data_IF_341950325828
#
_entry.id   IF_341950325828
#
_cell.length_a   1.000
_cell.length_b   1.000
_cell.length_c   1.000
_cell.angle_alpha   90.00
_cell.angle_beta   90.00
_cell.angle_gamma   90.00
#
_symmetry.space_group_name_H-M   'P 1'
#
loop_
_entity.id
_entity.type
_entity.pdbx_description
1 polymer ?
#
# COMPACT_ATOMS: atom_id res chain seq x y z
N UNK A 1 8.45 2.39 6.09
CA UNK A 1 8.73 3.32 6.85
C UNK A 1 9.37 4.47 5.49
N UNK A 2 10.66 4.02 5.00
CA UNK A 2 11.91 4.51 4.19
C UNK A 2 11.38 3.92 2.64
N UNK A 3 10.30 2.99 2.45
CA UNK A 3 9.73 2.86 1.58
C UNK A 3 8.60 3.71 0.74
N UNK A 4 8.02 3.50 2.14
CA UNK A 4 6.68 3.99 2.09
C UNK A 4 7.38 6.30 1.84
N UNK A 5 7.78 6.57 2.43
CA UNK A 5 8.33 7.79 2.05
C UNK A 5 8.88 8.20 0.82
N UNK A 6 9.92 7.28 0.18
CA UNK A 6 10.28 7.65 -0.59
C UNK A 6 9.62 7.71 -1.62
N UNK A 7 8.14 6.58 -1.40
CA UNK A 7 7.09 6.90 -2.49
C UNK A 7 6.27 8.01 -3.05
N UNK A 8 6.32 8.92 -2.02
CA UNK A 8 5.86 10.39 -2.05
C UNK A 8 6.47 11.43 -2.48
N UNK A 9 8.02 10.96 -3.03
CA UNK A 9 8.38 12.09 -3.68
C UNK A 9 8.35 12.22 -5.33
N UNK A 10 8.67 12.78 -5.62
CA UNK A 10 8.49 13.24 -7.22
C UNK A 10 9.53 12.57 -8.45
N UNK A 11 10.69 12.72 -7.84
CA UNK A 11 11.79 11.68 -8.35
C UNK A 11 11.52 10.37 -8.45
N UNK A 12 12.22 10.25 -9.89
CA UNK A 12 12.28 8.56 -10.79
C UNK A 12 13.16 7.79 -9.63
N UNK A 13 13.95 8.19 -9.40
CA UNK A 13 15.22 7.82 -8.22
C UNK A 13 14.32 7.01 -7.32
N UNK A 14 13.69 8.20 -6.41
CA UNK A 14 12.50 7.52 -5.07
C UNK A 14 11.39 6.39 -5.11
N UNK A 15 10.46 7.38 -6.33
CA UNK A 15 10.48 6.13 -6.92
C UNK A 15 10.59 4.43 -7.25
N UNK A 16 12.00 4.08 -7.27
CA UNK A 16 12.19 3.23 -8.01
C UNK A 16 12.88 2.75 -6.77
N UNK A 17 13.74 3.38 -5.40
CA UNK A 17 13.88 2.91 -4.35
C UNK A 17 12.78 2.22 -3.44
N UNK A 18 11.71 3.33 -3.42
CA UNK A 18 10.04 2.89 -2.57
C UNK A 18 9.83 1.09 -3.37
N UNK A 19 9.75 1.08 -4.71
CA UNK A 19 8.92 -0.69 -5.36
C UNK A 19 10.56 -1.15 -4.67
N UNK A 20 12.05 -1.07 -4.79
CA UNK A 20 12.60 -2.07 -4.44
C UNK A 20 12.46 -2.28 -2.64
N UNK A 21 12.39 -1.46 -1.97
CA UNK A 21 11.94 -1.83 -0.62
C UNK A 21 10.68 -2.73 -0.23
N UNK A 22 9.54 -2.27 -1.26
CA UNK A 22 8.66 -2.95 -1.30
C UNK A 22 8.16 -4.46 -2.11
N UNK A 23 9.94 -4.92 -2.66
CA UNK A 23 9.82 -5.82 -3.33
C UNK A 23 10.07 -7.22 -2.48
N UNK A 24 11.02 -6.65 -1.23
CA UNK A 24 11.36 -7.47 -0.27
C UNK A 24 9.97 -7.80 0.56
N UNK A 25 8.66 -7.69 0.40
CA UNK A 25 7.21 -7.97 0.69
C UNK A 25 6.78 -8.26 -0.11
N UNK A 26 7.25 -8.74 -1.21
CA UNK A 26 6.54 -9.53 -2.74
C UNK A 26 4.98 -8.38 -2.74
N UNK A 27 4.36 -7.61 -2.29
CA UNK A 27 3.51 -6.59 -1.63
C UNK A 27 3.73 -5.05 -2.96
N UNK A 28 4.48 -4.77 -3.58
CA UNK A 28 4.94 -4.01 -4.41
C UNK A 28 3.51 -3.20 -5.29
N UNK A 29 2.85 -3.51 -5.16
CA UNK A 29 1.17 -3.04 -5.53
C UNK A 29 0.85 -2.11 -4.95
N UNK A 30 1.00 -1.99 -3.61
CA UNK A 30 0.51 -1.42 -2.20
C UNK A 30 1.01 0.03 -3.07
N UNK A 31 2.03 0.22 -3.56
CA UNK A 31 2.47 1.35 -4.02
C UNK A 31 1.80 2.00 -4.99
N UNK A 32 1.00 1.69 -5.57
CA UNK A 32 0.00 2.05 -6.80
C UNK A 32 -1.62 2.55 -6.10
N UNK A 33 -1.95 1.64 -5.08
CA UNK A 33 -3.04 1.21 -4.05
C UNK A 33 -3.16 2.47 -3.63
N UNK A 34 -1.96 2.61 -2.65
CA UNK A 34 -1.81 3.55 -1.47
C UNK A 34 -1.73 5.39 -2.36
N UNK A 35 -1.21 5.29 -3.01
CA UNK A 35 -0.71 6.77 -3.56
C UNK A 35 -2.29 7.47 -4.39
N UNK A 36 -2.50 6.44 -5.18
CA UNK A 36 -3.66 6.93 -6.02
C UNK A 36 -5.27 6.19 -6.02
N UNK A 37 -4.97 5.38 -4.77
CA UNK A 37 -6.28 4.58 -4.58
C UNK A 37 -7.03 5.07 -3.27
N UNK A 38 -5.85 4.92 -1.70
CA UNK A 38 -6.20 4.87 -0.37
C UNK A 38 -6.32 6.33 0.14
N UNK A 39 -5.11 6.92 -0.73
CA UNK A 39 -5.17 8.63 -0.35
C UNK A 39 -6.64 9.38 -1.07
N UNK A 40 -7.29 8.95 -1.90
CA UNK A 40 -8.29 9.10 -2.33
C UNK A 40 -9.71 9.17 -1.76
N UNK A 41 -9.94 7.79 -1.17
CA UNK A 41 -10.74 7.07 -1.20
C UNK A 41 -10.94 6.55 0.92
N UNK A 42 -9.86 7.19 1.36
CA UNK A 42 -9.47 6.78 2.71
C UNK A 42 -10.68 7.51 3.66
N UNK A 43 -11.27 6.55 4.75
CA UNK A 43 -12.22 6.39 4.96
C UNK A 43 -13.86 6.56 4.30
N UNK A 44 -13.74 5.93 2.76
CA UNK A 44 -14.73 5.71 2.32
C UNK A 44 -15.23 3.71 2.03
N UNK A 45 -16.44 3.38 1.69
CA UNK A 45 -16.56 2.12 1.83
C UNK A 45 -15.90 1.67 1.05
N UNK A 46 -15.52 2.26 -0.14
CA UNK A 46 -14.71 1.46 -1.64
C UNK A 46 -13.52 1.72 -0.93
N UNK A 47 -12.94 2.12 0.10
CA UNK A 47 -11.34 2.23 0.34
C UNK A 47 -10.84 0.50 0.80
N UNK A 48 -10.29 -0.32 0.40
CA UNK A 48 -9.70 -1.75 1.08
C UNK A 48 -9.13 -1.39 2.37
N UNK A 49 -8.13 -0.58 2.41
CA UNK A 49 -7.28 -0.27 3.49
C UNK A 49 -8.08 0.90 4.97
N UNK A 50 -9.02 0.86 4.83
CA UNK A 50 -9.99 1.45 5.59
C UNK A 50 -10.55 0.68 6.56
N UNK A 51 -10.25 0.43 7.93
CA UNK A 51 -11.01 -0.07 9.01
C UNK A 51 -12.53 0.02 9.05
N UNK A 52 -13.26 -1.13 8.91
CA UNK A 52 -14.58 -0.91 9.42
C UNK A 52 -14.81 -0.55 11.02
N UNK A 53 -16.25 0.13 11.42
CA UNK A 53 -16.43 -0.31 12.77
C UNK A 53 -16.85 -1.44 13.45
N UNK A 54 -16.25 -2.12 13.76
CA UNK A 54 -16.50 -3.31 14.86
C UNK A 54 -15.65 -4.75 13.83
N UNK A 55 -15.31 -4.02 12.72
CA UNK A 55 -14.43 -4.99 11.91
C UNK A 55 -13.15 -5.53 12.73
N UNK A 56 -12.79 -6.83 12.65
CA UNK A 56 -11.86 -7.62 13.33
C UNK A 56 -10.27 -7.35 12.11
N UNK A 57 -9.30 -7.28 12.75
CA UNK A 57 -7.94 -7.38 12.33
C UNK A 57 -8.00 -8.71 10.95
N UNK A 58 -8.21 -9.23 11.85
CA UNK A 58 -8.26 -10.48 10.95
C UNK A 58 -9.23 -10.73 9.97
N UNK A 59 -10.61 -9.87 10.08
CA UNK A 59 -11.54 -10.12 8.59
C UNK A 59 -10.86 -8.77 7.96
N UNK A 60 -10.30 -7.79 8.07
CA UNK A 60 -9.61 -6.77 7.62
C UNK A 60 -8.33 -6.80 7.07
N UNK A 61 -7.95 -7.55 7.27
CA UNK A 61 -6.05 -8.25 6.60
C UNK A 61 -6.80 -9.15 4.96
N UNK A 62 -7.36 -10.14 4.72
CA UNK A 62 -7.28 -10.33 3.77
C UNK A 62 -8.51 -9.21 3.08
N UNK A 63 -9.72 -8.91 3.40
CA UNK A 63 -10.20 -7.69 2.72
C UNK A 63 -9.45 -6.66 2.09
N UNK A 64 -8.68 -6.09 2.93
CA UNK A 64 -7.60 -5.34 2.62
C UNK A 64 -6.55 -5.56 1.71
N UNK A 65 -5.94 -7.00 2.02
CA UNK A 65 -4.56 -7.29 1.19
C UNK A 65 -5.11 -7.98 -0.77
N UNK A 66 -6.49 -8.04 -0.50
CA UNK A 66 -7.20 -8.34 -2.01
C UNK A 66 -7.59 -7.66 -2.90
N UNK A 67 -8.52 -6.38 -1.75
CA UNK A 67 -8.93 -5.15 -2.41
C UNK A 67 -7.79 -4.28 -3.01
N UNK A 68 -6.83 -4.09 -1.83
CA UNK A 68 -5.70 -3.48 -2.40
C UNK A 68 -5.33 -3.61 -3.76
N UNK A 69 -5.05 -5.15 -3.79
CA UNK A 69 -4.34 -5.71 -5.51
C UNK A 69 -5.47 -5.75 -6.60
N UNK A 70 -6.64 -5.50 -6.11
CA UNK A 70 -7.74 -5.77 -7.30
C UNK A 70 -7.64 -3.95 -8.03
N UNK A 71 -7.37 -3.13 -7.11
CA UNK A 71 -7.85 -1.72 -6.44
C UNK A 71 -6.67 -1.00 -7.71
N UNK A 72 -4.90 -1.49 -7.06
CA UNK A 72 -4.09 -1.54 -7.98
C UNK A 72 -3.77 -1.99 -9.30
N UNK A 73 -4.01 -2.83 -9.95
CA UNK A 73 -4.69 -3.33 -11.07
C UNK A 73 -5.92 -2.53 -11.77
N UNK A 74 -6.70 -2.61 -11.18
CA UNK A 74 -7.89 -1.64 -12.18
C UNK A 74 -7.29 0.32 -12.26
N UNK A 75 -6.56 0.68 -11.22
CA UNK A 75 -5.76 1.83 -11.80
C UNK A 75 -4.34 1.98 -12.70
N UNK A 76 -4.04 1.06 -12.65
CA UNK A 76 -2.63 0.78 -13.40
C UNK A 76 -3.30 0.37 -14.96
N UNK A 77 -3.99 -0.62 -14.93
CA UNK A 77 -4.77 -0.68 -16.12
C UNK A 77 -5.81 0.34 -17.31
N UNK A 78 -6.27 1.20 -15.92
CA UNK A 78 -6.56 2.29 -16.69
C UNK A 78 -5.68 3.48 -17.35
N UNK A 79 -4.42 3.29 -16.64
CA UNK A 79 -3.53 4.05 -16.93
C UNK A 79 -3.49 3.88 -17.88
N UNK A 80 -2.28 2.52 -18.54
CA UNK A 80 -2.24 1.89 -19.89
C UNK A 80 -3.13 1.78 -20.85
N UNK A 81 -4.70 1.67 -20.78
CA UNK A 81 -5.11 1.97 -21.60
C UNK A 81 -5.42 3.58 -22.24
N UNK A 82 -5.60 4.71 -21.10
CA UNK A 82 -5.38 6.08 -21.28
C UNK A 82 -3.92 6.53 -22.17
N UNK A 83 -3.35 5.45 -22.30
CA UNK A 83 -1.45 5.71 -23.27
C UNK A 83 -1.86 4.66 -24.49
N UNK A 84 -2.89 4.46 -24.85
CA UNK A 84 -3.19 3.25 -25.69
C UNK A 84 -2.46 1.89 -25.62
N UNK A 85 -1.71 1.59 -24.66
CA UNK A 85 -1.22 0.15 -23.77
C UNK A 85 -2.30 -0.86 -23.67
N UNK A 86 -1.80 -2.13 -23.86
CA UNK A 86 -2.24 -3.03 -23.27
C UNK A 86 -2.03 -3.14 -21.18
N UNK A 87 -2.87 -3.39 -20.69
CA UNK A 87 -2.69 -3.47 -18.94
C UNK A 87 -1.60 -4.40 -18.86
N UNK A 88 -1.24 -5.36 -19.79
CA UNK A 88 0.20 -6.10 -19.95
C UNK A 88 1.72 -5.26 -20.42
N UNK A 89 1.40 -4.21 -20.39
CA UNK A 89 2.44 -3.62 -21.46
C UNK A 89 3.68 -3.56 -20.05
N UNK A 90 4.67 -3.79 -20.28
CA UNK A 90 6.24 -3.99 -19.50
C UNK A 90 6.17 -2.55 -18.61
N UNK A 91 5.82 -1.19 -19.29
CA UNK A 91 5.53 0.41 -18.51
C UNK A 91 4.82 -0.53 -17.45
N UNK A 92 3.88 -1.15 -17.42
CA UNK A 92 2.93 -1.09 -16.13
C UNK A 92 3.88 -1.22 -14.47
N UNK A 93 3.28 -0.22 -13.70
CA UNK A 93 3.95 -0.49 -12.32
C UNK A 93 3.56 -1.23 -11.72
N UNK A 94 2.90 -2.01 -11.44
CA UNK A 94 2.77 -3.27 -10.83
C UNK A 94 3.11 -4.15 -11.28
N UNK A 95 3.43 -4.73 -12.67
CA UNK A 95 4.20 -5.78 -13.30
C UNK A 95 5.26 -5.89 -13.23
N UNK A 96 6.22 -4.26 -12.90
CA UNK A 96 7.08 -4.25 -12.89
C UNK A 96 7.78 -4.26 -11.30
N UNK A 97 6.89 -3.85 -10.48
CA UNK A 97 7.16 -4.23 -9.23
C UNK A 97 7.08 -5.28 -8.34
N UNK A 98 6.17 -6.30 -9.27
CA UNK A 98 5.95 -7.90 -8.87
C UNK A 98 7.14 -8.98 -9.48
N UNK A 99 7.80 -8.18 -11.03
CA UNK A 99 9.09 -8.45 -11.34
C UNK A 99 10.03 -8.02 -10.95
N UNK A 100 10.49 -6.99 -10.36
CA UNK A 100 11.29 -7.01 -9.21
C UNK A 100 11.54 -7.85 -7.63
N UNK A 101 10.35 -8.07 -7.34
CA UNK A 101 10.54 -9.18 -6.31
C UNK A 101 10.63 -10.36 -6.81
N UNK A 102 10.34 -10.92 -8.29
CA UNK A 102 10.71 -12.31 -8.56
C UNK A 102 12.24 -12.21 -9.34
N UNK A 103 12.62 -10.95 -9.57
CA UNK A 103 14.07 -11.17 -9.95
C UNK A 103 14.90 -11.36 -8.91
N UNK A 104 14.63 -10.58 -7.49
CA UNK A 104 15.37 -10.35 -6.14
C UNK A 104 15.57 -11.93 -5.96
N UNK A 105 14.39 -12.62 -5.00
CA UNK A 105 14.05 -13.67 -4.73
C UNK A 105 14.29 -14.82 -5.70
N UNK A 106 14.24 -14.64 -6.87
CA UNK A 106 14.68 -15.35 -7.51
C UNK A 106 16.19 -15.66 -8.15
N UNK A 107 17.11 -14.13 -7.61
CA UNK A 107 18.42 -14.53 -7.36
C UNK A 107 18.71 -14.93 -5.89
N UNK A 108 18.44 -14.57 -5.09
CA UNK A 108 18.19 -15.51 -3.85
C UNK A 108 18.61 -16.78 -3.50
N UNK A 109 17.25 -17.30 -4.29
CA UNK A 109 16.72 -18.67 -4.38
C UNK A 109 17.59 -19.66 -5.18
N UNK A 110 18.49 -18.46 -5.89
CA UNK A 110 19.93 -20.01 -6.90
C UNK A 110 20.60 -19.66 -6.31
N UNK A 111 21.44 -18.73 -5.34
CA UNK A 111 22.45 -18.52 -4.82
C UNK A 111 22.65 -19.75 -3.49
N UNK A 112 20.99 -19.28 -2.84
CA UNK A 112 21.05 -19.92 -1.26
C UNK A 112 20.53 -21.00 -1.09
N UNK A 113 19.44 -21.68 -1.90
CA UNK A 113 19.18 -22.91 -2.51
C UNK A 113 17.54 -22.53 -2.42
N UNK A 114 16.58 -23.86 -2.85
CA UNK A 114 15.41 -23.91 -2.31
C UNK A 114 14.63 -23.86 -0.68
N UNK A 115 15.80 -24.55 -0.10
CA UNK A 115 15.22 -24.15 1.53
C UNK A 115 14.96 -22.56 2.20
N UNK A 116 15.24 -21.93 1.01
CA UNK A 116 15.06 -19.90 1.24
C UNK A 116 13.72 -20.04 1.94
N UNK A 117 12.88 -20.66 0.33
CA UNK A 117 11.73 -20.29 -0.31
C UNK A 117 10.28 -20.23 1.17
N UNK A 118 10.48 -21.14 1.78
CA UNK A 118 9.70 -20.53 3.68
C UNK A 118 9.89 -19.59 4.25
N UNK A 119 11.16 -19.02 4.60
CA UNK A 119 11.69 -17.70 5.12
C UNK A 119 11.22 -16.52 4.41
N UNK A 120 11.46 -16.79 2.71
CA UNK A 120 11.24 -15.72 2.09
C UNK A 120 9.47 -15.08 2.20
N UNK A 121 8.91 -16.34 2.34
CA UNK A 121 7.27 -16.61 2.75
C UNK A 121 6.68 -15.87 3.58
N UNK A 122 7.27 -16.48 4.66
CA UNK A 122 7.43 -16.04 6.17
C UNK A 122 7.76 -14.46 6.42
N UNK A 123 8.61 -13.99 5.67
CA UNK A 123 9.05 -12.75 5.58
C UNK A 123 8.49 -11.62 5.05
N UNK A 124 7.96 -12.23 3.94
CA UNK A 124 6.58 -11.28 3.16
C UNK A 124 5.38 -11.36 3.94
N UNK A 125 4.77 -12.16 4.03
CA UNK A 125 3.59 -12.65 4.86
C UNK A 125 3.52 -11.46 6.37
N UNK A 126 4.55 -11.60 7.25
CA UNK A 126 4.76 -11.03 7.91
C UNK A 126 5.30 -9.04 7.34
N UNK A 127 5.93 -9.02 6.22
CA UNK A 127 6.31 -7.89 5.94
C UNK A 127 4.87 -7.32 5.73
N UNK A 128 3.84 -7.10 4.67
CA UNK A 128 2.58 -7.11 4.30
C UNK A 128 1.82 -7.09 5.50
N UNK A 129 1.72 -7.70 6.65
CA UNK A 129 0.77 -8.17 7.70
C UNK A 129 0.89 -6.21 8.38
N UNK A 130 2.42 -6.33 8.58
CA UNK A 130 2.67 -5.33 9.68
C UNK A 130 2.47 -3.64 8.93
N UNK A 131 2.57 -3.70 7.87
CA UNK A 131 2.27 -2.49 6.72
C UNK A 131 -0.05 -2.28 7.04
N UNK A 132 -0.05 -3.39 6.92
CA UNK A 132 -2.04 -3.90 7.26
C UNK A 132 -1.90 -3.04 8.26
N UNK A 133 -1.57 -3.75 9.31
CA UNK A 133 -1.49 -3.36 11.26
C UNK A 133 -1.69 -1.67 10.93
N UNK A 134 -1.26 -0.80 10.25
CA UNK A 134 -0.61 0.40 10.44
C UNK A 134 -2.40 0.93 9.84
N UNK A 135 -2.81 0.81 8.51
CA UNK A 135 -3.88 0.74 7.50
C UNK A 135 -4.75 0.68 8.47
N UNK A 136 -4.94 -0.41 9.29
CA UNK A 136 -6.14 -0.74 10.03
C UNK A 136 -5.90 0.15 11.69
N UNK A 137 -5.26 0.39 12.32
CA UNK A 137 -5.29 1.18 13.32
C UNK A 137 -5.54 2.91 13.15
N UNK A 138 -4.98 3.32 11.94
CA UNK A 138 -5.14 4.69 11.65
C UNK A 138 -6.08 4.95 11.32
N UNK A 139 -7.08 4.10 10.16
CA UNK A 139 -8.64 4.48 9.62
C UNK A 139 -9.66 3.41 10.20
N UNK A 140 -9.20 2.43 11.71
CA UNK A 140 -10.23 2.36 12.15
C UNK A 140 -11.57 3.05 12.83
N UNK A 141 -12.57 2.36 12.00
CA UNK A 141 -13.98 3.03 12.37
C UNK A 141 -14.36 4.45 11.67
N UNK A 142 -12.85 4.97 10.67
CA UNK A 142 -13.38 6.16 10.79
C UNK A 142 -14.15 6.26 9.34
N UNK A 143 -15.43 7.24 8.81
CA UNK A 143 -16.21 7.07 7.90
C UNK A 143 -16.24 8.65 7.55
N UNK A 144 -16.02 8.76 6.33
CA UNK A 144 -16.35 10.35 5.44
C UNK A 144 -17.56 10.38 5.01
N UNK A 145 -18.18 11.70 5.18
CA UNK A 145 -19.55 11.56 4.88
C UNK A 145 -20.00 12.20 3.23
N UNK A 146 -21.12 11.74 2.95
CA UNK A 146 -21.66 12.33 1.71
C UNK A 146 -22.24 13.52 1.58
N UNK A 147 -21.54 14.75 0.82
CA UNK A 147 -22.27 15.64 0.78
C UNK A 147 -23.82 15.53 -0.06
N UNK A 148 -24.53 17.05 0.02
CA UNK A 148 -25.65 17.06 -0.48
C UNK A 148 -25.66 16.94 -1.82
N UNK A 149 -24.52 16.95 -2.46
CA UNK A 149 -23.84 16.51 -4.02
C UNK A 149 -23.83 15.10 -3.69
N UNK A 150 -23.64 13.86 -3.45
CA UNK A 150 -23.38 13.05 -3.22
C UNK A 150 -22.27 12.13 -3.23
N UNK A 151 -20.72 13.41 -3.60
CA UNK A 151 -19.99 13.37 -2.95
C UNK A 151 -19.36 13.67 -1.84
N UNK A 152 -18.50 12.33 -1.52
CA UNK A 152 -17.83 12.36 -0.10
C UNK A 152 -17.17 13.54 0.04
N UNK A 153 -16.78 13.93 1.24
CA UNK A 153 -16.43 15.22 2.12
C UNK A 153 -14.59 15.57 1.63
N UNK A 154 -14.31 16.33 1.89
CA UNK A 154 -12.62 16.09 1.67
C UNK A 154 -12.02 15.64 2.53
N UNK A 155 -11.04 14.85 2.31
CA UNK A 155 -9.94 13.93 3.68
C UNK A 155 -9.92 15.35 4.49
N UNK A 156 -9.55 15.33 5.54
CA UNK A 156 -9.02 16.14 6.66
C UNK A 156 -8.84 15.30 8.13
N UNK A 157 -7.96 15.75 8.88
CA UNK A 157 -7.11 14.93 9.57
C UNK A 157 -8.43 14.42 10.77
N UNK A 158 -9.27 14.73 10.79
CA UNK A 158 -10.13 13.32 11.47
C UNK A 158 -10.70 12.05 11.00
N UNK A 159 -10.41 12.10 9.50
CA UNK A 159 -10.27 11.01 8.91
C UNK A 159 -9.21 10.26 8.97
N UNK A 160 -8.22 10.38 9.61
CA UNK A 160 -7.02 9.42 10.30
C UNK A 160 -7.04 9.60 11.81
N UNK A 161 -6.52 8.45 12.30
CA UNK A 161 -5.93 8.67 13.70
C UNK A 161 -4.58 8.95 13.66
N UNK A 162 -4.32 9.70 14.75
CA UNK A 162 -2.33 9.66 14.67
C UNK A 162 -2.18 9.33 16.07
N UNK A 163 -0.83 9.19 16.00
CA UNK A 163 -0.15 8.82 17.19
C UNK A 163 1.28 10.02 17.60
N UNK A 164 1.67 10.17 17.90
CA UNK A 164 2.28 11.93 17.95
C UNK A 164 3.12 11.19 19.27
N UNK A 165 3.77 9.85 19.01
CA UNK A 165 5.12 9.63 20.02
C UNK A 165 6.04 9.64 19.24
N UNK A 166 6.82 10.37 20.18
CA UNK A 166 8.65 10.74 19.64
C UNK A 166 9.16 9.41 19.13
N UNK A 167 9.41 8.39 19.69
CA UNK A 167 10.41 7.59 19.44
C UNK A 167 9.72 6.81 18.42
N UNK A 168 7.65 6.44 17.98
CA UNK A 168 7.87 5.69 17.25
C UNK A 168 7.46 6.95 15.69
N UNK A 169 7.47 7.71 16.11
CA UNK A 169 7.35 8.82 14.60
C UNK A 169 9.29 8.64 14.27
N UNK A 170 9.68 8.37 14.88
CA UNK A 170 11.74 8.43 14.69
C UNK A 170 11.93 7.13 13.81
N UNK A 171 11.19 6.17 14.50
CA UNK A 171 11.32 4.65 13.64
C UNK A 171 10.22 4.58 12.61
N UNK A 172 9.44 5.03 12.38
CA UNK A 172 8.24 4.69 11.44
C UNK A 172 8.20 6.01 10.38
N UNK A 173 9.33 6.75 10.69
CA UNK A 173 9.78 7.93 9.56
C UNK A 173 8.03 9.08 9.54
N UNK A 174 7.20 9.31 10.76
CA UNK A 174 6.23 10.00 10.83
C UNK A 174 4.91 9.61 10.63
N UNK A 175 5.15 8.39 10.28
CA UNK A 175 3.87 7.29 9.49
C UNK A 175 2.25 7.72 10.60
N UNK A 176 2.94 8.19 11.76
CA UNK A 176 1.71 8.24 12.76
C UNK A 176 1.18 9.96 12.52
N UNK A 177 1.50 10.36 11.99
CA UNK A 177 1.01 11.68 11.42
C UNK A 177 0.07 11.67 10.49
N UNK A 178 -0.74 10.58 10.42
CA UNK A 178 -1.21 10.15 9.31
C UNK A 178 -2.23 10.90 8.39
N UNK A 179 -3.43 11.98 9.58
CA UNK A 179 -3.52 13.19 8.67
C UNK A 179 -2.66 13.84 8.17
N UNK A 180 -1.65 14.63 8.62
CA UNK A 180 -0.76 15.23 8.05
C UNK A 180 -0.13 14.41 6.34
N UNK A 181 0.10 12.91 6.61
CA UNK A 181 0.34 12.25 5.42
C UNK A 181 -1.13 12.13 4.24
N UNK A 182 -2.53 12.16 4.72
CA UNK A 182 -3.23 12.19 3.57
C UNK A 182 -3.25 13.75 3.08
#
# INVERSE_FOLDING_TARGET
>A
NTAHELGHKKDSLERWLSKITLAQTCYGHFFIEHNRGHHVRVATPEDPASARFGETFWEFLPRSVWGSLKSSWELEAQRMRRLNRSPWHPSNDVLNAWAMSVVLYGALIAFFGVALIPYVVISAVFGFALLETVNYLEHYGLLRQKTANGRYERCAPQHSWNSDHLVTNLFLYHLQRHSDHH
#
